data_IF_262411303283
#
_entry.id   IF_262411303283
#
_cell.length_a   1.000
_cell.length_b   1.000
_cell.length_c   1.000
_cell.angle_alpha   90.00
_cell.angle_beta   90.00
_cell.angle_gamma   90.00
#
_symmetry.space_group_name_H-M   'P 1'
#
loop_
_entity.id
_entity.type
_entity.pdbx_description
1 polymer ?
#
# COMPACT_ATOMS: atom_id res chain seq x y z
N UNK A 1 -1.49 24.59 -4.40
CA UNK A 1 -2.54 23.65 -5.71
C UNK A 1 -1.98 24.71 -6.95
N UNK A 2 -3.21 25.83 -7.27
CA UNK A 2 -3.03 26.76 -8.51
C UNK A 2 -1.01 27.31 -8.75
N UNK A 3 -0.48 27.88 -7.62
CA UNK A 3 0.96 27.91 -7.77
C UNK A 3 1.81 26.81 -8.29
N UNK A 4 1.43 25.53 -8.15
CA UNK A 4 2.08 24.44 -7.86
C UNK A 4 2.04 23.95 -9.16
N UNK A 5 1.13 23.87 -9.63
CA UNK A 5 0.89 24.15 -11.21
C UNK A 5 1.35 25.33 -12.28
N UNK A 6 1.55 26.10 -11.72
CA UNK A 6 2.45 27.42 -12.56
C UNK A 6 4.20 27.42 -12.21
N UNK A 7 4.58 26.34 -11.77
CA UNK A 7 5.84 26.56 -11.40
C UNK A 7 6.23 26.95 -10.12
N UNK A 8 5.33 26.74 -9.00
CA UNK A 8 5.62 27.06 -7.73
C UNK A 8 5.63 25.89 -7.35
N UNK A 9 6.17 24.52 -7.72
CA UNK A 9 6.72 23.21 -7.06
C UNK A 9 7.58 23.42 -6.40
N UNK A 10 8.46 23.94 -7.37
CA UNK A 10 9.97 23.64 -6.35
C UNK A 10 10.26 24.47 -4.91
N UNK A 11 8.97 25.76 -4.58
CA UNK A 11 9.22 26.91 -3.18
C UNK A 11 8.18 25.90 -2.37
N UNK A 12 7.66 24.49 -2.44
CA UNK A 12 6.86 24.12 -1.23
C UNK A 12 7.52 23.36 -0.32
N UNK A 13 9.20 23.66 -0.81
CA UNK A 13 10.21 23.29 0.45
C UNK A 13 11.27 24.75 0.55
N UNK A 14 10.84 25.84 0.49
CA UNK A 14 11.66 27.01 0.61
C UNK A 14 11.42 27.41 1.70
N UNK A 15 12.08 27.79 2.30
CA UNK A 15 11.70 28.90 3.59
C UNK A 15 11.60 30.48 3.47
N UNK A 16 10.84 30.60 4.21
CA UNK A 16 11.22 32.34 4.10
C UNK A 16 12.15 32.93 4.46
N UNK A 17 12.39 33.96 4.97
CA UNK A 17 13.56 34.78 5.69
C UNK A 17 13.79 34.79 7.25
N UNK A 18 12.78 33.62 7.88
CA UNK A 18 12.22 33.16 9.07
C UNK A 18 12.57 31.57 8.97
N UNK A 19 13.07 30.95 7.90
CA UNK A 19 13.70 29.72 8.05
C UNK A 19 12.10 28.89 8.51
N UNK A 20 10.97 29.38 7.79
CA UNK A 20 9.67 29.18 7.98
C UNK A 20 9.25 28.07 6.67
N UNK A 21 9.14 27.15 6.79
CA UNK A 21 8.59 26.08 5.54
C UNK A 21 7.22 26.65 5.25
N UNK A 22 6.33 26.77 3.84
CA UNK A 22 5.21 26.39 3.41
C UNK A 22 4.59 25.54 4.39
N UNK A 23 5.31 24.40 5.07
CA UNK A 23 4.35 23.19 5.96
C UNK A 23 4.43 23.55 7.26
N UNK A 24 5.58 24.15 7.66
CA UNK A 24 5.71 24.66 9.32
C UNK A 24 4.34 25.61 9.49
N UNK A 25 4.08 26.66 8.47
CA UNK A 25 2.88 27.49 8.43
C UNK A 25 1.92 27.34 8.27
N UNK A 26 1.69 26.01 7.84
CA UNK A 26 0.44 25.29 7.30
C UNK A 26 0.03 24.10 8.69
N UNK A 27 1.12 23.83 9.46
CA UNK A 27 1.05 23.37 10.55
C UNK A 27 0.64 24.25 11.86
N UNK A 28 1.08 25.24 12.29
CA UNK A 28 1.14 25.74 13.22
C UNK A 28 -0.20 26.81 12.94
N UNK A 29 -1.14 27.01 12.01
CA UNK A 29 -2.18 27.50 11.71
C UNK A 29 -2.90 26.59 11.57
N UNK A 30 -3.22 24.89 11.59
CA UNK A 30 -3.94 24.10 12.09
C UNK A 30 -4.63 23.68 10.65
N UNK A 31 -3.92 24.15 9.72
CA UNK A 31 -4.26 23.93 8.50
C UNK A 31 -4.33 22.71 7.59
N UNK A 32 -5.20 22.08 8.57
CA UNK A 32 -5.33 20.05 7.86
C UNK A 32 -4.88 19.93 6.45
N UNK A 33 -6.11 20.45 5.86
CA UNK A 33 -6.21 19.90 4.34
C UNK A 33 -4.72 20.82 3.57
N UNK A 34 -4.22 22.04 3.96
CA UNK A 34 -2.87 22.40 3.06
C UNK A 34 -1.79 21.54 3.76
N UNK A 35 -1.56 21.17 5.09
CA UNK A 35 -0.14 20.28 5.15
C UNK A 35 -0.32 19.07 4.56
N UNK A 36 -1.60 18.42 4.60
CA UNK A 36 -1.54 17.06 3.86
C UNK A 36 -1.72 17.13 2.74
N UNK A 37 -1.66 18.23 2.36
CA UNK A 37 -1.88 18.44 0.29
C UNK A 37 -0.42 18.78 -0.01
N UNK A 38 0.81 19.39 1.39
CA UNK A 38 2.08 19.84 1.33
C UNK A 38 2.85 18.33 1.52
N UNK A 39 2.37 17.21 2.37
CA UNK A 39 3.11 16.47 2.49
C UNK A 39 3.07 14.69 1.13
N UNK A 40 1.63 15.33 0.65
CA UNK A 40 1.78 14.22 -0.13
C UNK A 40 2.13 14.89 -1.59
N UNK A 41 2.45 16.04 -1.95
CA UNK A 41 3.56 17.14 -2.86
C UNK A 41 4.90 17.08 -2.57
N UNK A 42 5.59 16.07 -1.20
CA UNK A 42 6.60 16.14 -1.43
C UNK A 42 7.87 17.04 -0.69
N UNK A 43 6.67 17.74 -0.18
CA UNK A 43 7.36 19.19 0.97
C UNK A 43 8.17 18.44 2.11
N UNK A 44 8.34 17.55 2.59
CA UNK A 44 9.20 16.77 3.03
C UNK A 44 10.35 16.09 2.51
N UNK A 45 10.26 16.16 1.53
CA UNK A 45 11.24 15.15 0.50
C UNK A 45 12.41 16.16 0.28
N UNK A 46 13.69 16.03 0.75
CA UNK A 46 14.62 16.70 0.44
C UNK A 46 15.09 16.63 -1.01
N UNK A 47 14.70 15.83 -1.50
CA UNK A 47 14.85 15.57 -3.66
C UNK A 47 13.79 15.02 -3.79
N UNK A 48 13.78 14.86 -5.08
CA UNK A 48 12.05 14.66 -5.70
C UNK A 48 12.50 12.97 -5.74
N UNK A 49 13.01 12.00 -4.81
CA UNK A 49 13.19 10.72 -4.61
C UNK A 49 11.78 10.24 -3.91
N UNK A 50 10.90 11.00 -3.54
CA UNK A 50 9.59 10.80 -2.29
C UNK A 50 10.74 9.90 -1.21
N UNK A 51 11.82 10.47 -0.80
CA UNK A 51 12.16 10.10 0.20
C UNK A 51 12.16 10.92 1.84
N UNK A 52 10.88 10.92 2.44
CA UNK A 52 10.88 11.37 3.40
C UNK A 52 11.49 11.62 4.55
N UNK A 53 12.64 13.05 4.84
CA UNK A 53 13.44 13.18 5.56
C UNK A 53 12.62 14.01 6.98
N UNK A 54 13.76 13.51 8.37
CA UNK A 54 13.03 13.34 9.40
C UNK A 54 13.54 14.90 10.18
N UNK A 55 14.74 15.55 9.47
CA UNK A 55 15.24 17.03 9.86
C UNK A 55 13.72 18.00 9.25
N UNK A 56 13.12 17.75 7.94
CA UNK A 56 11.85 18.03 7.25
C UNK A 56 11.04 18.03 8.11
N UNK A 57 10.90 16.94 8.63
CA UNK A 57 9.48 16.43 9.38
C UNK A 57 9.96 17.85 11.31
N UNK A 58 11.24 17.45 11.75
CA UNK A 58 11.38 18.17 12.90
C UNK A 58 10.82 19.47 12.35
N UNK A 59 11.50 20.19 11.31
CA UNK A 59 11.23 21.88 10.90
C UNK A 59 9.95 21.90 10.79
N UNK A 60 9.20 21.03 10.17
CA UNK A 60 7.38 21.22 9.67
C UNK A 60 6.76 20.71 10.94
N UNK A 61 7.12 20.35 11.49
CA UNK A 61 6.02 20.02 12.89
C UNK A 61 6.84 19.92 14.14
N UNK A 62 7.51 21.21 14.24
CA UNK A 62 8.02 22.12 15.13
C UNK A 62 6.53 22.35 16.37
N UNK A 63 7.07 21.73 17.79
CA UNK A 63 6.21 21.73 18.45
C UNK A 63 5.59 23.53 19.31
N UNK A 64 6.02 25.21 18.16
CA UNK A 64 5.73 25.98 18.54
C UNK A 64 4.50 26.20 18.05
N UNK A 65 3.57 25.69 18.92
CA UNK A 65 2.14 26.02 19.49
C UNK A 65 1.12 24.76 19.53
N UNK A 66 0.34 25.00 18.60
CA UNK A 66 -1.06 23.23 18.80
C UNK A 66 -0.52 22.18 17.97
N UNK A 67 0.15 21.34 18.90
CA UNK A 67 0.84 19.57 18.54
C UNK A 67 0.04 18.95 17.64
N UNK A 68 0.42 18.99 16.27
CA UNK A 68 -0.02 18.63 15.24
C UNK A 68 0.21 17.29 15.07
N UNK A 69 1.44 17.07 15.82
CA UNK A 69 1.84 15.35 15.33
C UNK A 69 1.06 14.28 15.40
N UNK A 70 0.61 14.52 16.65
CA UNK A 70 -0.81 13.26 16.50
C UNK A 70 -1.59 13.24 15.99
N UNK A 71 -2.39 14.08 15.00
CA UNK A 71 -3.24 14.19 13.95
C UNK A 71 -2.30 13.86 12.90
N UNK A 72 -1.35 14.04 12.93
CA UNK A 72 -0.71 14.01 11.32
C UNK A 72 -0.46 12.34 11.10
N UNK A 73 0.33 11.97 12.34
CA UNK A 73 0.53 10.37 12.92
C UNK A 73 -0.60 9.68 12.55
N UNK A 74 -1.89 9.79 13.24
CA UNK A 74 -3.17 9.11 12.93
C UNK A 74 -4.09 8.93 11.56
N UNK A 75 -3.75 10.65 11.04
CA UNK A 75 -3.34 10.50 9.47
C UNK A 75 -3.25 9.64 8.26
N UNK A 76 -2.00 9.37 8.65
CA UNK A 76 -0.62 8.21 7.97
C UNK A 76 -1.37 7.05 8.71
N UNK A 77 -1.25 6.48 9.65
CA UNK A 77 -1.69 5.26 10.21
C UNK A 77 -3.01 4.89 9.90
N UNK A 78 -4.14 5.61 9.30
CA UNK A 78 -5.04 5.43 8.89
C UNK A 78 -5.28 5.08 7.52
N UNK A 79 -4.32 6.21 6.65
CA UNK A 79 -3.75 6.13 5.17
C UNK A 79 -3.18 4.40 4.86
N UNK A 80 -2.28 3.92 5.68
CA UNK A 80 -1.79 3.20 5.70
C UNK A 80 -2.33 2.03 5.67
N UNK A 81 -3.20 1.68 6.89
CA UNK A 81 -4.19 0.42 7.33
C UNK A 81 -5.51 0.58 6.04
N UNK A 82 -6.09 1.45 6.33
CA UNK A 82 -6.94 1.32 4.81
C UNK A 82 -6.58 0.72 3.46
N UNK A 83 -5.35 0.63 2.68
CA UNK A 83 -4.61 0.56 2.00
C UNK A 83 -3.97 -1.07 2.13
N UNK A 84 -3.29 -1.41 3.32
CA UNK A 84 -3.51 -2.84 3.85
C UNK A 84 -4.51 -4.15 3.96
N UNK A 85 -6.17 -3.23 4.57
CA UNK A 85 -6.99 -3.77 4.57
C UNK A 85 -7.50 -4.00 3.30
N UNK A 86 -7.65 -3.12 2.07
CA UNK A 86 -7.69 -3.27 0.98
C UNK A 86 -7.35 -4.47 0.00
N UNK A 87 -5.87 -4.19 0.46
CA UNK A 87 -4.77 -5.16 -0.38
C UNK A 87 -5.28 -6.62 0.42
N UNK A 88 -5.48 -6.65 1.55
CA UNK A 88 -5.70 -7.93 2.24
C UNK A 88 -7.51 -8.58 1.37
N UNK A 89 -8.36 -7.27 1.51
CA UNK A 89 -9.37 -7.69 0.80
C UNK A 89 -9.64 -8.00 -1.02
N UNK A 90 -8.53 -7.80 -1.49
CA UNK A 90 -8.54 -7.92 -3.05
C UNK A 90 -7.76 -8.94 -3.43
N UNK A 91 -6.53 -9.58 -2.35
CA UNK A 91 -5.39 -10.76 -2.48
C UNK A 91 -6.62 -11.76 -1.66
N UNK A 92 -7.73 -11.44 -1.58
CA UNK A 92 -8.18 -12.54 -0.53
C UNK A 92 -8.01 -12.54 0.89
N UNK A 93 -8.63 -13.29 1.72
CA UNK A 93 -7.57 -13.12 3.24
C UNK A 93 -7.06 -14.47 2.99
N UNK A 94 -5.74 -14.57 3.18
CA UNK A 94 -4.94 -15.84 2.89
C UNK A 94 -4.85 -16.45 4.05
N UNK A 95 -6.49 -17.13 4.12
CA UNK A 95 -6.77 -18.93 5.04
C UNK A 95 -6.06 -19.68 3.95
N UNK A 96 -4.23 -19.42 4.77
CA UNK A 96 -3.70 -20.43 4.57
C UNK A 96 -3.92 -21.53 5.28
N UNK A 97 -5.25 -22.43 4.06
CA UNK A 97 -5.45 -23.59 4.79
C UNK A 97 -4.02 -24.17 3.98
N UNK A 98 -3.05 -24.35 3.94
CA UNK A 98 -1.90 -25.13 3.23
C UNK A 98 -2.76 -26.33 3.22
N UNK A 99 -3.50 -26.86 2.77
CA UNK A 99 -4.32 -28.15 2.77
C UNK A 99 -2.76 -29.02 2.12
N UNK A 100 -2.16 -29.69 3.10
CA UNK A 100 -1.82 -30.93 3.27
C UNK A 100 -1.45 -31.72 1.75
N UNK A 101 -0.59 -32.22 1.01
CA UNK A 101 -0.40 -33.11 -0.26
C UNK A 101 -1.61 -34.05 -0.27
N UNK A 102 -2.40 -33.68 -1.08
CA UNK A 102 -3.53 -35.13 -0.85
C UNK A 102 -3.55 -35.68 -2.16
N UNK A 103 -2.97 -36.73 -2.70
CA UNK A 103 -3.11 -37.59 -3.99
C UNK A 103 -4.14 -37.68 -4.23
N UNK A 104 -5.49 -37.75 -4.31
CA UNK A 104 -6.65 -37.94 -4.37
C UNK A 104 -7.20 -36.52 -4.77
N UNK A 105 -7.38 -35.81 -3.71
CA UNK A 105 -7.62 -34.16 -4.63
C UNK A 105 -6.63 -34.02 -6.12
N UNK A 106 -5.33 -34.59 -5.87
CA UNK A 106 -4.85 -34.17 -7.26
C UNK A 106 -5.49 -34.49 -8.11
N UNK A 107 -5.36 -35.90 -8.27
CA UNK A 107 -5.91 -36.88 -9.31
C UNK A 107 -7.74 -36.30 -9.30
N UNK A 108 -8.25 -35.89 -8.50
CA UNK A 108 -9.97 -35.01 -8.76
C UNK A 108 -9.48 -34.01 -9.62
N UNK A 109 -8.33 -33.03 -9.59
CA UNK A 109 -8.25 -31.55 -9.81
C UNK A 109 -7.68 -32.26 -11.55
N UNK A 110 -6.67 -33.05 -11.96
CA UNK A 110 -6.44 -33.27 -12.81
C UNK A 110 -7.61 -34.01 -14.00
N UNK A 111 -8.32 -34.85 -13.41
CA UNK A 111 -9.53 -35.19 -13.69
C UNK A 111 -10.05 -34.62 -14.32
N UNK A 112 -10.83 -33.42 -13.41
CA UNK A 112 -11.82 -32.34 -14.06
C UNK A 112 -11.12 -31.68 -15.45
N UNK A 113 -9.78 -31.54 -15.84
CA UNK A 113 -9.00 -31.27 -16.46
C UNK A 113 -9.24 -31.83 -18.15
N UNK A 114 -8.54 -33.33 -17.94
CA UNK A 114 -8.18 -34.52 -18.68
C UNK A 114 -9.39 -34.93 -19.04
N UNK A 115 -11.08 -35.05 -18.20
CA UNK A 115 -11.83 -35.37 -18.41
C UNK A 115 -11.26 -37.24 -18.73
N UNK A 116 -10.35 -37.93 -18.27
CA UNK A 116 -10.04 -39.01 -18.08
C UNK A 116 -9.02 -40.17 -17.31
N UNK A 117 -9.91 -40.98 -16.49
CA UNK A 117 -9.34 -41.26 -15.23
C UNK A 117 -7.93 -42.08 -15.55
N UNK A 118 -8.03 -42.51 -16.78
CA UNK A 118 -6.86 -43.50 -17.20
C UNK A 118 -5.36 -42.79 -17.40
N UNK A 119 -5.96 -41.92 -18.30
CA UNK A 119 -4.61 -40.56 -18.31
C UNK A 119 -4.33 -40.35 -16.52
N UNK A 120 -5.06 -39.90 -15.92
CA UNK A 120 -4.86 -38.98 -14.40
C UNK A 120 -4.02 -39.91 -13.82
N UNK A 121 -4.08 -41.58 -13.98
CA UNK A 121 -3.19 -42.08 -12.93
C UNK A 121 -2.06 -42.57 -13.93
N UNK A 122 -2.51 -42.62 -15.24
CA UNK A 122 -0.79 -42.81 -15.79
C UNK A 122 0.26 -41.78 -15.71
N UNK A 123 -0.56 -40.66 -15.23
CA UNK A 123 0.36 -39.18 -14.84
C UNK A 123 0.70 -39.60 -13.58
N UNK A 124 0.08 -39.40 -12.62
CA UNK A 124 0.15 -40.08 -11.27
C UNK A 124 1.35 -40.51 -11.38
N UNK A 125 1.28 -42.01 -11.55
CA UNK A 125 2.16 -43.14 -11.56
C UNK A 125 3.44 -43.10 -12.36
N UNK A 126 3.10 -42.15 -13.14
CA UNK A 126 4.77 -41.77 -13.80
C UNK A 126 5.38 -40.55 -13.00
N UNK A 127 5.03 -40.02 -12.03
CA UNK A 127 5.56 -38.95 -11.41
C UNK A 127 6.44 -39.31 -10.29
N UNK A 128 7.66 -38.29 -9.63
CA UNK A 128 7.97 -38.49 -8.42
C UNK A 128 6.83 -38.31 -7.51
N UNK A 129 7.32 -37.93 -5.84
CA UNK A 129 6.57 -37.68 -5.15
C UNK A 129 6.56 -36.03 -5.11
N UNK A 130 7.84 -35.74 -5.29
CA UNK A 130 8.38 -34.05 -5.13
C UNK A 130 7.96 -33.80 -6.61
N UNK A 131 7.82 -33.94 -7.88
CA UNK A 131 7.26 -33.31 -8.81
C UNK A 131 5.57 -33.81 -8.75
N UNK A 132 4.85 -34.74 -7.96
CA UNK A 132 3.81 -34.61 -7.79
C UNK A 132 3.24 -33.40 -7.00
N UNK A 133 3.79 -33.47 -5.45
CA UNK A 133 3.94 -32.13 -4.67
C UNK A 133 4.12 -30.85 -5.72
N UNK A 134 5.08 -30.40 -6.48
CA UNK A 134 5.31 -29.28 -7.52
C UNK A 134 4.01 -29.18 -8.08
N UNK A 135 3.10 -30.42 -8.58
CA UNK A 135 2.34 -30.19 -9.64
C UNK A 135 1.12 -29.70 -8.36
N UNK A 136 0.97 -30.03 -7.57
CA UNK A 136 0.01 -29.84 -6.54
C UNK A 136 0.29 -28.67 -6.29
N UNK A 137 1.22 -27.53 -6.09
CA UNK A 137 1.53 -26.59 -5.48
C UNK A 137 0.73 -25.54 -6.88
N UNK A 138 1.48 -26.07 -8.17
CA UNK A 138 1.21 -25.06 -9.31
C UNK A 138 -0.28 -25.56 -9.64
N UNK A 139 -1.28 -26.18 -9.88
CA UNK A 139 -2.69 -26.44 -9.62
C UNK A 139 -3.17 -25.90 -8.15
N UNK A 140 -2.98 -25.93 -7.31
CA UNK A 140 -3.07 -24.62 -6.05
C UNK A 140 -3.29 -23.37 -6.49
N UNK A 141 -2.05 -22.81 -7.11
CA UNK A 141 -1.70 -21.67 -7.70
C UNK A 141 -2.33 -21.24 -8.50
N UNK A 142 -3.04 -21.92 -9.57
CA UNK A 142 -4.09 -21.71 -10.66
C UNK A 142 -5.72 -21.63 -10.36
N UNK A 143 -6.21 -22.79 -9.11
CA UNK A 143 -7.21 -22.67 -8.54
C UNK A 143 -7.54 -21.09 -8.29
N UNK A 144 -6.66 -20.43 -7.43
CA UNK A 144 -6.29 -19.33 -6.73
C UNK A 144 -6.28 -17.84 -7.55
N UNK A 145 -6.09 -18.10 -8.69
CA UNK A 145 -6.29 -16.94 -10.02
C UNK A 145 -7.66 -16.67 -10.39
N UNK A 146 -8.51 -17.27 -9.89
CA UNK A 146 -10.03 -16.59 -9.65
C UNK A 146 -9.99 -15.41 -8.72
N UNK A 147 -9.08 -14.36 -9.20
CA UNK A 147 -8.56 -13.05 -8.42
C UNK A 147 -10.18 -12.45 -8.66
N UNK A 148 -10.53 -11.64 -7.26
CA UNK A 148 -11.71 -11.14 -7.10
C UNK A 148 -12.03 -10.47 -8.11
N UNK A 149 -10.86 -9.66 -9.10
CA UNK A 149 -11.15 -8.73 -10.12
C UNK A 149 -12.01 -9.57 -11.19
N UNK A 150 -11.27 -10.94 -11.36
CA UNK A 150 -12.52 -11.50 -12.70
C UNK A 150 -13.58 -11.32 -12.32
N UNK A 151 -14.17 -11.41 -11.08
CA UNK A 151 -15.84 -11.39 -10.81
C UNK A 151 -16.65 -10.43 -10.65
N UNK A 152 -15.50 -9.21 -10.51
CA UNK A 152 -15.93 -7.66 -11.02
C UNK A 152 -15.53 -7.55 -12.53
N UNK A 153 -15.67 -8.54 -13.42
CA UNK A 153 -15.34 -8.07 -14.77
C UNK A 153 -16.45 -7.33 -15.52
N UNK A 154 -17.87 -7.98 -15.00
CA UNK A 154 -18.72 -7.47 -15.44
C UNK A 154 -19.23 -5.90 -15.07
N UNK A 155 -18.54 -5.11 -14.09
CA UNK A 155 -18.69 -3.75 -13.39
C UNK A 155 -17.53 -3.27 -13.78
N UNK A 156 -17.76 -2.32 -14.48
CA UNK A 156 -16.51 -1.04 -15.05
C UNK A 156 -16.34 0.23 -14.25
N UNK A 157 -17.64 0.41 -12.85
CA UNK A 157 -17.36 1.42 -11.98
C UNK A 157 -17.02 0.76 -10.62
N UNK A 158 -17.39 -0.33 -10.48
CA UNK A 158 -16.38 -0.72 -9.58
C UNK A 158 -14.65 -1.07 -9.83
N UNK A 159 -14.58 -0.97 -10.95
CA UNK A 159 -13.41 -1.24 -11.29
C UNK A 159 -12.69 0.12 -11.03
N UNK A 160 -13.29 0.72 -12.32
CA UNK A 160 -13.04 2.77 -12.20
C UNK A 160 -12.91 3.08 -10.24
N UNK A 161 -13.77 2.39 -9.59
CA UNK A 161 -13.09 2.52 -8.04
C UNK A 161 -12.42 1.76 -7.62
N UNK A 162 -11.94 0.58 -7.65
CA UNK A 162 -10.63 0.02 -7.18
C UNK A 162 -9.29 0.87 -7.56
N UNK A 163 -9.76 0.80 -8.91
CA UNK A 163 -8.46 1.79 -9.99
C UNK A 163 -8.11 3.28 -9.45
N UNK A 164 -9.09 4.18 -8.98
CA UNK A 164 -9.58 5.05 -8.12
C UNK A 164 -9.23 4.80 -6.71
N UNK A 165 -9.30 3.85 -6.18
CA UNK A 165 -8.45 3.61 -4.48
C UNK A 165 -7.13 3.16 -4.94
N UNK A 166 -6.50 2.31 -5.60
CA UNK A 166 -5.55 2.11 -5.86
C UNK A 166 -4.80 3.75 -6.32
N UNK A 167 -5.23 4.47 -7.06
CA UNK A 167 -4.56 5.89 -7.63
C UNK A 167 -4.87 6.91 -6.62
N UNK A 168 -5.82 6.75 -5.26
CA UNK A 168 -6.03 7.64 -4.14
C UNK A 168 -4.95 7.94 -3.37
N UNK A 169 -4.20 6.47 -3.01
CA UNK A 169 -2.90 6.55 -2.72
C UNK A 169 -2.21 6.11 -3.71
N UNK A 170 -1.41 7.10 -4.70
CA UNK A 170 -0.81 6.60 -5.66
C UNK A 170 0.86 5.76 -5.03
N UNK A 171 1.34 5.09 -5.54
CA UNK A 171 2.00 4.67 -5.01
C UNK A 171 3.34 5.35 -4.38
N UNK A 172 3.81 6.24 -4.64
CA UNK A 172 4.35 7.42 -4.65
C UNK A 172 3.77 7.94 -3.14
N UNK A 173 2.95 8.45 -2.64
CA UNK A 173 1.34 8.94 -1.44
C UNK A 173 1.74 7.59 -0.83
N UNK A 174 1.81 6.46 -1.08
CA UNK A 174 1.78 5.24 0.16
C UNK A 174 3.04 5.18 0.40
N UNK A 175 3.90 5.72 -0.09
CA UNK A 175 5.43 5.32 0.42
C UNK A 175 5.52 6.69 0.99
N UNK A 176 5.21 7.70 0.81
CA UNK A 176 5.21 8.84 1.62
C UNK A 176 4.78 9.13 3.47
N UNK A 177 3.13 7.97 2.98
CA UNK A 177 2.37 7.55 4.76
C UNK A 177 3.44 7.11 5.20
N UNK A 178 3.74 6.23 4.72
CA UNK A 178 4.45 4.91 5.48
C UNK A 178 5.75 5.40 5.76
N UNK A 179 6.27 6.08 5.36
CA UNK A 179 7.76 6.70 5.96
C UNK A 179 7.02 7.52 7.18
N UNK A 180 6.43 8.75 7.00
CA UNK A 180 5.56 9.30 8.05
C UNK A 180 5.42 9.01 9.25
N UNK A 181 4.34 7.98 8.68
CA UNK A 181 4.06 7.05 10.07
C UNK A 181 4.84 6.64 11.01
N UNK A 182 6.26 6.59 10.45
CA UNK A 182 7.35 5.62 11.09
C UNK A 182 8.23 7.14 11.57
N UNK A 183 8.33 8.46 11.22
CA UNK A 183 9.40 8.64 11.43
C UNK A 183 8.48 9.54 12.67
N UNK A 184 7.12 10.38 12.61
CA UNK A 184 6.66 10.99 12.99
C UNK A 184 6.30 9.89 14.64
N UNK A 185 5.70 8.87 14.75
CA UNK A 185 6.18 7.85 15.50
C UNK A 185 7.54 8.34 16.31
N UNK A 186 8.58 7.79 16.02
CA UNK A 186 10.29 8.08 16.31
C UNK A 186 9.93 9.53 16.94
N UNK A 187 9.46 10.70 16.46
CA UNK A 187 9.61 12.32 16.83
C UNK A 187 8.62 12.16 17.97
N UNK A 188 7.72 12.14 18.05
CA UNK A 188 6.81 11.83 19.53
C UNK A 188 7.24 11.11 20.55
N UNK A 189 8.32 10.10 19.95
CA UNK A 189 9.11 9.18 21.32
C UNK A 189 10.12 10.51 21.77
N UNK A 190 11.02 10.64 20.67
CA UNK A 190 12.20 11.40 21.36
C UNK A 190 11.94 12.79 21.59
N UNK A 191 11.02 13.10 21.42
CA UNK A 191 9.97 14.57 21.52
C UNK A 191 9.18 14.78 22.94
N UNK A 192 8.67 14.04 23.75
CA UNK A 192 7.01 14.04 24.37
C UNK A 192 6.62 15.83 24.36
N UNK A 193 5.07 15.76 24.72
CA UNK A 193 4.83 17.23 24.83
C UNK A 193 5.01 17.93 26.34
#
# INVERSE_FOLDING_TARGET
KWLCEHGGRGDIRKANDRNRTPLFLAVIQCQRETYRWLILNEALCPNDDGIVSMRLIQEGFSPLGLDERPQALEWAESAVRTHEGFMTFLMGTHLREVTAFNRERLAEMLHAKFHSLHSVNLILDNLTEDQQLLLWNNEQKRDKTNCVLQYLSGHPGIRQHIADMLGVVRGRELRIMRQLEVMLRRYLEEVPR
#
